data_IF_401501467679
#
_entry.id   IF_401501467679
#
_cell.length_a   1.000
_cell.length_b   1.000
_cell.length_c   1.000
_cell.angle_alpha   90.00
_cell.angle_beta   90.00
_cell.angle_gamma   90.00
#
_symmetry.space_group_name_H-M   'P 1'
#
loop_
_entity.id
_entity.type
_entity.pdbx_description
1 polymer ?
#
# COMPACT_ATOMS: atom_id res chain seq x y z
N UNK A 1 -49.18 22.94 3.89
CA UNK A 1 -47.93 22.42 4.85
C UNK A 1 -47.22 21.77 4.02
N UNK A 2 -45.55 21.87 3.44
CA UNK A 2 -45.04 21.08 3.10
C UNK A 2 -43.50 21.85 3.05
N UNK A 3 -42.55 21.29 4.12
CA UNK A 3 -41.11 22.05 4.45
C UNK A 3 -40.36 20.90 5.10
N UNK A 4 -39.01 20.58 4.86
CA UNK A 4 -38.20 19.78 5.44
C UNK A 4 -38.02 18.26 5.31
N UNK A 5 -37.62 17.85 4.33
CA UNK A 5 -37.20 16.79 3.44
C UNK A 5 -35.93 17.02 3.03
N UNK A 6 -34.97 18.11 2.98
CA UNK A 6 -34.05 18.41 1.92
C UNK A 6 -32.32 18.82 2.99
N UNK A 7 -32.55 18.84 4.12
CA UNK A 7 -31.18 19.66 4.43
C UNK A 7 -30.82 18.75 5.31
N UNK A 8 -31.48 17.23 5.36
CA UNK A 8 -30.81 16.38 5.88
C UNK A 8 -29.76 15.14 5.16
N UNK A 9 -30.17 15.15 3.34
CA UNK A 9 -29.49 14.14 2.76
C UNK A 9 -28.21 14.71 2.19
N UNK A 10 -28.04 16.28 2.19
CA UNK A 10 -26.78 16.74 1.72
C UNK A 10 -25.62 16.86 2.93
N UNK A 11 -26.12 17.53 4.80
CA UNK A 11 -25.31 17.13 5.29
C UNK A 11 -24.57 15.49 5.62
N UNK A 12 -25.59 14.56 5.50
CA UNK A 12 -25.03 13.48 5.58
C UNK A 12 -24.01 13.06 4.56
N UNK A 13 -23.61 13.63 3.43
CA UNK A 13 -22.58 13.53 2.39
C UNK A 13 -21.25 14.22 2.34
N UNK A 14 -21.50 15.05 3.81
CA UNK A 14 -20.00 15.96 4.38
C UNK A 14 -19.95 15.49 5.26
N UNK A 15 -19.91 14.26 6.16
CA UNK A 15 -19.16 13.50 6.82
C UNK A 15 -18.64 12.05 6.05
N UNK A 16 -18.94 11.79 4.67
CA UNK A 16 -18.54 10.89 4.59
C UNK A 16 -17.04 10.57 4.48
N UNK A 17 -16.48 9.97 4.20
CA UNK A 17 -15.13 9.97 3.33
C UNK A 17 -14.53 10.11 2.63
N UNK A 18 -13.95 10.97 1.53
CA UNK A 18 -13.85 11.04 0.25
C UNK A 18 -12.51 11.29 0.31
N UNK A 19 -11.90 11.14 -1.20
CA UNK A 19 -10.25 11.51 -1.58
C UNK A 19 -10.58 13.18 -1.67
N UNK A 20 -10.54 13.98 -1.36
CA UNK A 20 -10.59 15.35 -1.85
C UNK A 20 -9.02 15.66 -2.23
N UNK A 21 -8.49 15.86 -3.37
CA UNK A 21 -7.01 15.68 -4.31
C UNK A 21 -6.60 17.83 -3.72
N UNK A 22 -7.42 18.31 -3.11
CA UNK A 22 -6.90 19.67 -3.05
C UNK A 22 -6.40 19.94 -1.70
N UNK A 23 -7.31 18.74 -1.11
CA UNK A 23 -7.07 18.73 0.70
C UNK A 23 -7.01 17.31 0.79
N UNK A 24 -5.70 16.78 0.25
CA UNK A 24 -5.78 15.34 1.02
C UNK A 24 -5.49 15.13 2.15
N UNK A 25 -5.00 16.12 2.80
CA UNK A 25 -4.52 15.90 4.29
C UNK A 25 -5.90 16.16 5.07
N UNK A 26 -6.96 16.55 4.82
CA UNK A 26 -8.17 16.24 5.71
C UNK A 26 -8.54 14.52 5.43
N UNK A 27 -8.50 14.48 3.88
CA UNK A 27 -9.34 13.48 3.41
C UNK A 27 -8.46 12.06 4.02
N UNK A 28 -7.43 12.19 4.18
CA UNK A 28 -6.51 11.07 4.78
C UNK A 28 -6.67 10.75 5.98
N UNK A 29 -6.70 12.08 6.75
CA UNK A 29 -7.64 11.67 8.12
C UNK A 29 -8.79 10.83 8.42
N UNK A 30 -9.81 11.30 7.75
CA UNK A 30 -10.83 10.66 7.54
C UNK A 30 -11.24 9.04 7.43
N UNK A 31 -9.70 8.56 6.92
CA UNK A 31 -10.20 7.11 6.80
C UNK A 31 -8.68 6.41 7.63
N UNK A 32 -9.17 5.44 8.30
CA UNK A 32 -8.42 4.45 8.72
C UNK A 32 -7.31 3.52 8.19
N UNK A 33 -7.74 3.43 7.12
CA UNK A 33 -6.26 2.38 6.11
C UNK A 33 -6.18 2.81 4.66
N UNK A 34 -5.79 3.12 4.03
CA UNK A 34 -5.25 3.20 2.65
C UNK A 34 -4.51 2.21 2.12
N UNK A 35 -5.15 1.78 0.95
CA UNK A 35 -4.80 0.78 0.27
C UNK A 35 -4.70 0.30 -1.06
N UNK A 36 -3.54 -0.31 -1.39
CA UNK A 36 -3.58 -0.39 -3.57
C UNK A 36 -3.56 -2.26 -3.20
N UNK A 37 -4.58 -2.83 -4.07
CA UNK A 37 -5.09 -4.26 -3.96
C UNK A 37 -6.04 -4.78 -5.20
N UNK A 38 -5.87 -5.93 -5.68
CA UNK A 38 -7.08 -6.34 -6.20
C UNK A 38 -8.50 -7.19 -5.46
N UNK A 39 -9.05 -6.60 -6.09
CA UNK A 39 -10.87 -7.15 -5.20
C UNK A 39 -10.83 -8.45 -5.61
N UNK A 40 -11.25 -9.14 -5.01
CA UNK A 40 -11.44 -10.41 -5.01
C UNK A 40 -12.74 -10.84 -4.47
N UNK A 41 -13.51 -12.02 -4.96
CA UNK A 41 -14.11 -12.92 -3.89
C UNK A 41 -14.74 -13.80 -3.16
N UNK A 42 -14.86 -13.49 -1.79
CA UNK A 42 -14.40 -14.93 -1.03
C UNK A 42 -16.27 -14.51 -0.27
N UNK A 43 -15.92 -15.78 -0.74
CA UNK A 43 -18.22 -16.55 -0.31
C UNK A 43 -18.75 -15.51 -1.11
N UNK A 44 -18.75 -14.93 -2.33
CA UNK A 44 -19.63 -14.06 -2.98
C UNK A 44 -19.93 -12.55 -2.68
N UNK A 45 -19.11 -12.38 -1.39
CA UNK A 45 -19.18 -10.83 -0.60
C UNK A 45 -17.31 -10.45 -1.74
N UNK A 46 -17.45 -8.90 -1.93
CA UNK A 46 -16.47 -8.45 -2.43
C UNK A 46 -15.50 -8.22 -1.35
N UNK A 47 -14.13 -8.46 -1.56
CA UNK A 47 -12.90 -8.45 -0.77
C UNK A 47 -11.87 -7.65 -1.35
N UNK A 48 -10.71 -7.01 -0.80
CA UNK A 48 -9.70 -6.77 -1.10
C UNK A 48 -8.37 -7.43 -0.50
N UNK A 49 -7.61 -7.61 -2.18
CA UNK A 49 -6.92 -8.66 -1.50
C UNK A 49 -5.39 -7.82 -1.26
N UNK A 50 -4.77 -6.71 -0.44
CA UNK A 50 -3.44 -5.92 -0.52
C UNK A 50 -2.73 -6.46 -1.26
N UNK A 51 -2.08 -5.59 -2.48
CA UNK A 51 -0.75 -5.73 -2.58
C UNK A 51 0.23 -4.55 -1.81
N UNK A 52 -0.18 -3.23 -1.00
CA UNK A 52 0.29 -2.62 -0.66
C UNK A 52 -0.47 -1.47 0.38
N UNK A 53 0.02 -0.93 1.68
CA UNK A 53 -0.48 -0.15 2.15
C UNK A 53 -0.03 1.08 2.39
N UNK A 54 -0.57 2.41 2.42
CA UNK A 54 -0.43 3.70 2.11
C UNK A 54 -0.76 4.16 3.50
N UNK A 55 -1.79 3.69 4.06
CA UNK A 55 -1.97 3.92 5.89
C UNK A 55 -2.28 3.06 6.47
N UNK A 56 -1.43 3.25 7.50
CA UNK A 56 -2.49 1.87 8.58
C UNK A 56 -1.62 0.44 8.54
N UNK A 57 -1.97 -0.23 9.90
CA UNK A 57 -1.36 -1.65 9.74
C UNK A 57 -1.22 -2.83 8.73
N UNK A 58 -0.20 -3.04 7.50
CA UNK A 58 -0.06 -3.88 6.65
C UNK A 58 -0.42 -5.15 7.21
N UNK A 59 -1.40 -5.88 6.86
CA UNK A 59 -2.01 -6.71 7.44
C UNK A 59 -1.50 -7.92 6.02
N UNK A 60 -1.19 -9.33 5.88
CA UNK A 60 -1.25 -10.12 4.72
C UNK A 60 -2.25 -10.59 4.69
N UNK A 61 -4.02 -10.52 5.09
CA UNK A 61 -4.90 -10.78 5.11
C UNK A 61 -5.95 -9.80 4.11
N UNK A 62 -6.95 -10.95 3.56
CA UNK A 62 -8.10 -10.43 2.48
C UNK A 62 -9.18 -9.38 3.21
N UNK A 63 -9.29 -7.72 3.18
CA UNK A 63 -10.07 -6.66 3.95
C UNK A 63 -11.72 -7.20 3.61
N UNK A 64 -11.84 -7.64 4.65
CA UNK A 64 -13.45 -8.14 4.13
C UNK A 64 -14.00 -7.01 4.62
N UNK A 65 -15.37 -6.83 3.94
CA UNK A 65 -16.15 -5.55 4.09
C UNK A 65 -17.54 -6.13 4.67
N UNK A 66 -18.44 -4.78 5.55
CA UNK A 66 -19.15 -5.49 6.54
C UNK A 66 -20.43 -5.32 5.76
N UNK A 67 -21.55 -6.21 5.86
CA UNK A 67 -22.63 -6.21 5.07
C UNK A 67 -23.53 -5.26 5.82
N UNK A 68 -23.69 -4.70 6.87
CA UNK A 68 -24.22 -3.73 7.51
C UNK A 68 -24.41 -2.67 6.43
N UNK A 69 -25.76 -1.93 6.57
CA UNK A 69 -26.24 -0.84 5.75
C UNK A 69 -25.06 0.56 6.92
N UNK A 70 -24.82 0.92 5.58
CA UNK A 70 -23.87 2.32 6.05
C UNK A 70 -25.07 3.86 5.57
N UNK A 71 -24.55 4.98 6.29
CA UNK A 71 -25.35 6.31 5.89
C UNK A 71 -24.65 6.79 4.97
N UNK A 72 -23.37 6.00 4.32
CA UNK A 72 -22.48 6.59 2.90
C UNK A 72 -22.83 6.20 1.88
N UNK A 73 -23.12 6.54 0.90
CA UNK A 73 -23.20 6.08 -0.51
C UNK A 73 -22.40 4.82 -1.00
N UNK A 74 -22.30 3.60 -1.22
CA UNK A 74 -21.65 2.78 -1.66
C UNK A 74 -21.43 3.05 -2.61
N UNK A 75 -19.69 3.47 -3.28
CA UNK A 75 -19.45 2.74 -4.47
C UNK A 75 -19.56 1.62 -5.57
N UNK A 76 -19.90 1.81 -6.60
CA UNK A 76 -19.98 0.72 -7.21
C UNK A 76 -18.88 -0.03 -7.40
N UNK A 77 -19.34 -1.76 -7.27
CA UNK A 77 -18.16 -2.55 -6.97
C UNK A 77 -17.64 -2.79 -8.36
N UNK A 78 -16.74 -2.98 -8.42
CA UNK A 78 -15.29 -3.42 -9.88
C UNK A 78 -15.55 -4.47 -9.75
N UNK A 79 -15.12 -4.94 -11.29
CA UNK A 79 -15.27 -6.44 -11.39
C UNK A 79 -13.83 -7.54 -10.65
N UNK A 80 -14.13 -8.53 -10.61
CA UNK A 80 -13.10 -9.21 -9.49
C UNK A 80 -11.88 -9.22 -10.36
N UNK A 81 -11.03 -9.03 -10.27
CA UNK A 81 -9.75 -9.58 -10.65
C UNK A 81 -9.18 -7.72 -10.96
N UNK A 82 -9.77 -6.43 -10.74
CA UNK A 82 -10.41 -5.43 -10.55
C UNK A 82 -8.88 -4.81 -10.01
N UNK A 83 -8.08 -3.96 -10.13
CA UNK A 83 -6.79 -3.33 -9.30
C UNK A 83 -7.60 -2.00 -8.68
N UNK A 84 -7.43 -2.16 -7.43
CA UNK A 84 -8.20 -0.23 -6.51
C UNK A 84 -6.94 0.19 -6.04
N UNK A 85 -7.05 1.47 -5.90
CA UNK A 85 -6.60 2.24 -4.68
C UNK A 85 -7.81 2.72 -3.97
N UNK A 86 -8.40 2.18 -2.30
CA UNK A 86 -8.98 2.24 -1.82
C UNK A 86 -8.60 3.11 -0.21
N UNK A 87 -9.47 4.25 0.17
CA UNK A 87 -9.63 4.26 1.41
C UNK A 87 -10.38 3.95 2.47
N UNK A 88 -10.54 3.03 3.58
CA UNK A 88 -11.31 2.38 3.62
C UNK A 88 -11.48 2.96 5.51
N UNK A 89 -12.72 3.05 5.55
CA UNK A 89 -12.97 2.99 7.52
C UNK A 89 -13.00 1.93 8.02
N UNK A 90 -12.69 1.62 9.57
CA UNK A 90 -13.05 0.21 10.55
C UNK A 90 -14.48 0.64 10.61
N UNK A 91 -14.90 -0.42 10.93
CA UNK A 91 -16.05 -0.77 11.59
C UNK A 91 -15.87 -2.25 12.41
N UNK A 92 -16.07 -2.22 13.90
CA UNK A 92 -15.17 -2.94 14.47
C UNK A 92 -14.19 -3.78 13.87
N UNK A 93 -14.64 -5.12 13.44
CA UNK A 93 -13.57 -5.64 13.21
C UNK A 93 -13.20 -6.32 11.58
N UNK A 94 -14.27 -5.56 10.78
CA UNK A 94 -14.28 -5.37 9.51
C UNK A 94 -14.22 -3.86 9.19
N UNK A 95 -14.46 -3.97 7.50
CA UNK A 95 -14.13 -2.22 7.13
C UNK A 95 -15.68 -2.23 6.18
N UNK A 96 -16.23 -0.74 6.22
CA UNK A 96 -17.12 -0.82 5.15
C UNK A 96 -16.42 -0.41 3.84
N UNK A 97 -17.59 -0.97 2.87
CA UNK A 97 -16.93 -0.27 1.44
C UNK A 97 -16.93 0.95 1.27
N UNK A 98 -16.17 1.65 0.41
CA UNK A 98 -15.84 2.29 0.43
C UNK A 98 -16.96 3.57 -0.25
N UNK A 99 -16.88 4.49 -0.17
CA UNK A 99 -17.98 5.71 -0.95
C UNK A 99 -17.35 5.83 -2.06
N UNK A 100 -17.96 6.53 -3.48
CA UNK A 100 -17.51 6.55 -4.81
C UNK A 100 -15.76 7.32 -4.92
N UNK A 101 -15.96 8.53 -4.14
CA UNK A 101 -14.76 9.42 -4.16
C UNK A 101 -13.63 8.76 -3.14
N UNK A 102 -13.87 7.47 -2.67
CA UNK A 102 -12.90 6.78 -2.03
C UNK A 102 -12.46 5.99 -2.77
N UNK A 103 -12.87 5.35 -3.82
CA UNK A 103 -12.23 4.16 -4.60
C UNK A 103 -11.83 4.95 -5.91
N UNK A 104 -10.40 4.50 -6.20
CA UNK A 104 -10.00 4.49 -7.37
C UNK A 104 -9.65 3.22 -7.94
N UNK A 105 -10.77 3.23 -9.39
CA UNK A 105 -9.87 1.88 -10.10
C UNK A 105 -8.78 2.23 -11.30
N UNK A 106 -8.16 1.39 -11.54
CA UNK A 106 -6.59 1.59 -11.66
C UNK A 106 -7.06 0.59 -13.07
N UNK A 107 -6.82 1.36 -14.43
CA UNK A 107 -6.83 0.53 -15.78
C UNK A 107 -5.88 0.93 -16.40
N UNK A 108 -4.97 0.17 -17.38
CA UNK A 108 -3.71 1.33 -17.93
C UNK A 108 -3.13 2.06 -17.51
N UNK A 109 -2.25 1.73 -15.81
CA UNK A 109 -2.09 2.97 -15.06
C UNK A 109 -2.35 4.48 -14.72
N UNK A 110 -3.48 4.29 -15.14
CA UNK A 110 -4.45 5.34 -14.94
C UNK A 110 -5.57 4.95 -13.61
N UNK A 111 -5.99 5.98 -12.51
CA UNK A 111 -6.31 5.77 -12.04
C UNK A 111 -7.75 6.28 -11.56
N UNK A 112 -8.83 6.32 -12.02
CA UNK A 112 -10.30 6.79 -12.09
C UNK A 112 -11.16 6.94 -11.03
N UNK A 113 -12.02 7.64 -10.31
CA UNK A 113 -12.57 7.69 -9.25
C UNK A 113 -14.22 7.91 -9.78
N UNK A 114 -15.03 7.22 -8.89
CA UNK A 114 -16.60 7.51 -9.08
C UNK A 114 -16.94 8.71 -8.60
N UNK A 115 -18.45 9.21 -8.74
CA UNK A 115 -18.76 10.10 -8.07
C UNK A 115 -19.32 11.31 -8.62
N UNK A 116 -19.91 12.60 -8.02
CA UNK A 116 -19.97 13.66 -8.82
C UNK A 116 -19.59 14.41 -9.20
N UNK A 117 -18.18 14.32 -8.97
CA UNK A 117 -16.76 15.35 -9.70
C UNK A 117 -15.76 14.03 -9.52
N UNK A 118 -15.92 13.46 -10.95
CA UNK A 118 -14.93 12.53 -11.50
C UNK A 118 -13.34 12.97 -11.63
N UNK A 119 -12.43 12.03 -10.99
CA UNK A 119 -11.64 12.87 -11.54
C UNK A 119 -10.66 11.32 -11.77
N UNK A 120 -9.71 11.63 -12.81
CA UNK A 120 -8.50 11.06 -13.33
C UNK A 120 -6.88 11.24 -13.27
N UNK A 121 -6.25 10.13 -12.96
CA UNK A 121 -5.11 10.91 -12.70
C UNK A 121 -3.86 9.48 -13.25
N UNK A 122 -2.40 9.95 -13.34
CA UNK A 122 -1.52 8.70 -13.13
C UNK A 122 -1.65 7.70 -12.11
N UNK A 123 -1.36 6.71 -12.13
CA UNK A 123 -1.48 6.39 -10.62
C UNK A 123 -0.55 6.48 -10.25
N UNK A 124 0.94 6.52 -10.78
CA UNK A 124 2.38 7.02 -9.89
C UNK A 124 1.75 8.38 -9.14
N UNK A 125 1.05 9.29 -9.82
CA UNK A 125 1.00 10.76 -9.47
C UNK A 125 -0.17 10.31 -8.22
N UNK A 126 -1.25 9.78 -8.27
CA UNK A 126 -1.86 9.57 -7.11
C UNK A 126 -1.53 9.08 -6.06
N UNK A 127 0.13 8.08 -5.94
CA UNK A 127 0.28 7.25 -4.80
C UNK A 127 1.36 8.37 -4.29
N UNK A 128 2.07 9.25 -5.27
CA UNK A 128 3.50 9.85 -4.93
C UNK A 128 2.07 11.02 -3.92
N UNK A 129 1.24 11.42 -4.01
CA UNK A 129 0.59 12.47 -3.52
C UNK A 129 -0.21 11.65 -2.15
N UNK A 130 -0.46 10.64 -2.07
CA UNK A 130 -1.30 10.04 -0.40
C UNK A 130 0.07 9.64 -0.05
N UNK A 131 1.28 9.33 -0.91
CA UNK A 131 2.12 9.08 0.58
C UNK A 131 3.46 10.48 0.32
N UNK A 132 2.90 11.06 0.16
CA UNK A 132 3.58 12.44 0.45
C UNK A 132 2.86 12.93 2.00
N UNK A 133 1.32 12.71 1.85
CA UNK A 133 0.85 13.06 3.07
C UNK A 133 1.22 12.06 4.04
N UNK A 134 0.51 10.66 3.64
CA UNK A 134 0.65 9.60 4.55
C UNK A 134 1.64 9.23 5.27
N UNK A 135 3.07 9.47 4.46
CA UNK A 135 4.54 9.42 5.25
C UNK A 135 4.73 7.83 5.10
N UNK A 136 3.68 6.92 4.48
CA UNK A 136 3.94 5.43 4.66
C UNK A 136 3.47 4.88 3.36
N UNK A 137 4.61 3.51 3.03
CA UNK A 137 4.42 2.88 1.80
C UNK A 137 4.89 1.77 2.28
N UNK A 138 3.42 0.89 2.83
CA UNK A 138 4.46 -0.86 3.12
C UNK A 138 3.88 -1.93 2.00
N UNK A 139 4.65 -2.22 1.07
CA UNK A 139 4.42 -3.13 0.39
C UNK A 139 4.33 -4.60 1.25
N UNK A 140 2.95 -5.23 1.15
CA UNK A 140 3.34 -6.85 1.50
C UNK A 140 4.25 -8.04 1.11
N UNK A 141 5.17 -8.08 1.69
CA UNK A 141 6.14 -9.31 1.49
C UNK A 141 4.93 -10.70 0.70
N UNK A 142 4.93 -10.73 -0.53
CA UNK A 142 4.16 -11.81 -1.06
C UNK A 142 4.73 -13.43 -0.74
N UNK A 143 6.20 -13.24 -1.16
CA UNK A 143 6.84 -14.74 -0.59
C UNK A 143 8.00 -13.87 0.61
N UNK A 144 8.37 -14.83 1.48
CA UNK A 144 9.16 -14.64 2.32
C UNK A 144 10.92 -14.47 1.89
N UNK A 145 10.82 -14.68 0.53
CA UNK A 145 11.72 -14.16 -0.29
C UNK A 145 11.74 -13.16 -0.77
N UNK A 146 11.34 -12.16 -0.55
CA UNK A 146 10.91 -10.66 -0.70
C UNK A 146 11.45 -9.76 0.37
N UNK A 147 11.69 -10.19 1.66
CA UNK A 147 11.34 -9.57 2.96
C UNK A 147 13.38 -8.72 2.57
N UNK A 148 13.96 -9.45 1.96
CA UNK A 148 15.51 -9.43 2.59
C UNK A 148 16.04 -10.32 1.08
N UNK A 149 16.03 -9.57 0.12
CA UNK A 149 17.02 -10.04 -1.14
C UNK A 149 18.32 -9.32 -1.30
N UNK A 150 19.35 -9.16 -0.24
CA UNK A 150 20.09 -9.29 -0.71
C UNK A 150 20.65 -10.88 -0.79
N UNK A 151 21.09 -10.73 -2.65
CA UNK A 151 21.34 -12.01 -3.15
C UNK A 151 22.70 -12.22 -2.72
N UNK A 152 22.27 -13.23 -1.59
CA UNK A 152 23.75 -13.94 -0.79
C UNK A 152 24.52 -14.39 -1.43
N UNK A 153 24.18 -15.53 -2.85
CA UNK A 153 24.74 -16.15 -3.58
C UNK A 153 25.71 -14.93 -4.69
N UNK A 154 25.19 -13.80 -4.80
CA UNK A 154 25.87 -12.89 -5.89
C UNK A 154 26.37 -11.86 -5.26
N UNK A 155 26.27 -11.77 -3.99
CA UNK A 155 26.99 -10.40 -3.32
C UNK A 155 27.86 -11.04 -2.01
N UNK A 156 27.21 -11.84 -1.37
CA UNK A 156 28.44 -12.66 0.06
C UNK A 156 29.53 -13.21 -0.82
N UNK A 157 28.77 -14.24 -1.47
CA UNK A 157 29.99 -15.28 -2.48
C UNK A 157 30.92 -14.47 -2.99
N UNK A 158 31.06 -13.28 -3.68
CA UNK A 158 32.10 -12.86 -4.52
C UNK A 158 33.39 -11.96 -3.32
N UNK A 159 32.20 -11.20 -2.74
CA UNK A 159 32.65 -10.08 -1.60
C UNK A 159 33.67 -11.20 -0.33
N UNK A 160 33.22 -12.45 0.41
CA UNK A 160 33.89 -13.25 1.03
C UNK A 160 35.31 -14.28 0.36
N UNK A 161 34.98 -14.70 -1.13
CA UNK A 161 35.97 -15.12 -1.79
C UNK A 161 36.96 -13.65 -2.24
N UNK A 162 36.45 -12.64 -2.28
CA UNK A 162 37.61 -11.42 -2.22
C UNK A 162 38.53 -11.56 -0.94
N UNK A 163 37.54 -11.27 0.18
CA UNK A 163 38.36 -11.52 1.45
C UNK A 163 39.41 -12.63 1.94
N UNK A 164 38.88 -13.35 1.86
CA UNK A 164 39.53 -14.67 1.44
C UNK A 164 41.14 -14.13 0.96
N UNK A 165 40.98 -14.43 -0.55
CA UNK A 165 42.13 -14.12 -1.24
C UNK A 165 43.18 -13.12 -0.59
N UNK A 166 42.75 -11.80 -0.44
CA UNK A 166 43.53 -11.23 0.34
C UNK A 166 43.97 -11.51 1.39
N UNK A 167 43.59 -11.83 2.34
CA UNK A 167 44.05 -12.49 3.47
C UNK A 167 45.03 -13.19 3.05
N UNK A 168 44.75 -14.15 2.63
CA UNK A 168 45.54 -15.58 2.04
C UNK A 168 47.23 -14.74 1.64
N UNK A 169 46.80 -14.00 0.49
CA UNK A 169 48.26 -12.98 -0.18
C UNK A 169 48.75 -12.40 1.37
N UNK A 170 48.22 -11.72 2.08
CA UNK A 170 48.61 -11.04 3.47
C UNK A 170 49.79 -11.67 4.10
N UNK A 171 48.93 -12.97 4.22
CA UNK A 171 49.72 -14.65 4.98
C UNK A 171 50.67 -14.99 4.48
N UNK A 172 50.92 -14.97 3.00
CA UNK A 172 51.83 -15.57 2.25
C UNK A 172 53.21 -14.14 2.66
N UNK A 173 52.70 -12.96 2.03
CA UNK A 173 53.55 -11.66 2.40
C UNK A 173 54.35 -11.78 3.87
N UNK A 174 53.57 -12.17 4.87
CA UNK A 174 53.64 -12.16 6.49
C UNK A 174 54.93 -13.20 6.12
N UNK A 175 55.08 -14.54 5.99
CA UNK A 175 55.29 -15.35 6.14
C UNK A 175 57.04 -15.40 5.42
N UNK A 176 56.76 -15.06 3.89
CA UNK A 176 58.29 -14.24 2.95
C UNK A 176 58.85 -13.40 3.69
N UNK A 177 57.99 -12.41 4.96
CA UNK A 177 59.14 -11.43 6.01
C UNK A 177 59.31 -12.37 6.53
N UNK A 178 58.78 -12.94 7.80
CA UNK A 178 59.51 -13.77 8.63
C UNK A 178 60.53 -14.81 8.05
N UNK A 179 60.60 -14.84 7.13
CA UNK A 179 61.97 -15.70 6.00
C UNK A 179 63.05 -14.97 6.18
N UNK A 180 63.03 -13.36 5.65
CA UNK A 180 63.57 -12.95 5.29
C UNK A 180 64.31 -11.74 6.77
N UNK A 181 63.48 -11.70 7.57
CA UNK A 181 64.24 -11.08 8.73
C UNK A 181 63.87 -12.18 10.44
N UNK A 182 64.73 -13.39 9.84
CA UNK A 182 64.57 -14.14 11.56
C UNK A 182 64.77 -13.48 12.47
N UNK A 183 65.71 -12.34 12.62
CA UNK A 183 66.62 -12.09 13.73
C UNK A 183 65.88 -10.32 13.69
N UNK A 184 65.18 -9.94 14.50
CA UNK A 184 64.93 -8.46 14.87
C UNK A 184 64.80 -8.61 16.26
#
# INVERSE_FOLDING_TARGET
MFATAQAGTARAHDDCPHFDLDDLWASIEDVDVIVVGEVVALGGAPAVQPEAYLKGSAIAQDLRFSTAPSECPRAEEPSEGARVVVGLRRDGRTFQWPVPAALFVVEDGIATNGGDAPVSLPEDELLSRIREVSGQYAVLAVDESEGASIDWLRVVLPVTLAAILILGIALVLLRIWHRIDPEG
#
